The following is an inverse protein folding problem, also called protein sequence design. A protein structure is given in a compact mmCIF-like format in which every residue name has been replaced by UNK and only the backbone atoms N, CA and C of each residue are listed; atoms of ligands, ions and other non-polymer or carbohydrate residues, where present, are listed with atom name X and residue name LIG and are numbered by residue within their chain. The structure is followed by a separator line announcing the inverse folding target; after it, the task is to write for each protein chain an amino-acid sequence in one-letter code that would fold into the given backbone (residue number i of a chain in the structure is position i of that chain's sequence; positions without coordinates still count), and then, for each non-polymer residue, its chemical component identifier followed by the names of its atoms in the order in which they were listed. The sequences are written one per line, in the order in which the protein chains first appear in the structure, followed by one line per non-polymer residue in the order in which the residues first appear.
data_IF_670031201254
#
_entry.id   IF_670031201254
#
_cell.length_a   1.000
_cell.length_b   1.000
_cell.length_c   1.000
_cell.angle_alpha   90.00
_cell.angle_beta   90.00
_cell.angle_gamma   90.00
#
_symmetry.space_group_name_H-M   'P 1'
#
loop_
_entity.id
_entity.type
_entity.pdbx_description
1 polymer ?
#
# COMPACT_ATOMS: atom_id res chain seq x y z
N UNK A 1 42.27 5.95 -13.44
CA UNK A 1 41.78 5.94 -11.78
C UNK A 1 40.71 5.34 -11.44
N UNK A 2 41.08 4.91 -10.24
CA UNK A 2 39.52 3.92 -9.70
C UNK A 2 39.28 5.34 -8.81
N UNK A 3 38.04 5.03 -8.52
CA UNK A 3 36.98 5.77 -7.79
C UNK A 3 36.69 5.19 -6.92
N UNK A 4 37.13 6.03 -5.38
CA UNK A 4 36.76 5.17 -4.01
C UNK A 4 35.62 5.28 -4.00
N UNK A 5 34.61 3.93 -4.29
CA UNK A 5 33.57 3.56 -3.69
C UNK A 5 32.84 3.42 -2.47
N UNK A 6 32.52 4.66 -1.37
CA UNK A 6 31.97 4.25 -0.16
C UNK A 6 30.98 3.43 -0.13
N UNK A 7 31.69 2.44 1.54
CA UNK A 7 30.54 1.38 1.69
C UNK A 7 29.33 1.99 2.55
N UNK A 8 29.59 3.24 2.57
CA UNK A 8 28.12 4.18 3.58
C UNK A 8 26.87 4.13 2.81
N UNK A 9 26.09 2.49 3.95
CA UNK A 9 24.64 2.83 2.99
C UNK A 9 23.86 4.47 2.95
N UNK A 10 23.68 4.76 1.43
CA UNK A 10 22.81 6.00 1.67
C UNK A 10 21.45 5.88 2.20
N UNK A 11 20.93 7.21 2.58
CA UNK A 11 19.59 7.17 2.73
C UNK A 11 18.46 6.73 2.04
N UNK A 12 17.19 5.98 2.50
CA UNK A 12 16.53 5.44 1.60
C UNK A 12 15.79 6.24 1.07
N UNK A 13 15.07 6.70 -0.31
CA UNK A 13 14.75 7.43 -1.18
C UNK A 13 13.73 7.88 -0.57
N UNK A 14 13.30 9.54 -0.64
CA UNK A 14 12.39 10.54 -0.60
C UNK A 14 11.02 9.61 -0.42
N UNK A 15 10.63 9.26 -1.70
CA UNK A 15 9.62 8.90 -1.95
C UNK A 15 9.09 7.57 -0.75
N UNK A 16 9.92 6.29 -0.99
CA UNK A 16 9.65 5.54 0.13
C UNK A 16 9.65 6.02 1.77
N UNK A 17 9.91 7.17 2.00
CA UNK A 17 10.00 7.66 2.91
C UNK A 17 8.73 8.18 3.29
N UNK A 18 8.20 9.07 2.39
CA UNK A 18 6.93 9.57 2.31
C UNK A 18 5.73 8.64 2.41
N UNK A 19 5.91 7.22 1.69
CA UNK A 19 5.11 6.30 1.83
C UNK A 19 4.95 5.78 3.31
N UNK A 20 6.10 5.42 4.01
CA UNK A 20 6.14 4.85 4.88
C UNK A 20 5.75 5.82 6.44
N UNK A 21 5.75 7.09 6.21
CA UNK A 21 5.36 8.46 6.82
C UNK A 21 3.70 8.16 6.90
N UNK A 22 3.60 8.64 5.81
CA UNK A 22 1.72 7.95 5.38
C UNK A 22 1.33 7.14 6.12
N UNK A 23 1.74 5.90 5.92
CA UNK A 23 1.12 4.61 6.43
C UNK A 23 1.62 4.34 7.59
N UNK A 24 2.36 4.95 8.51
CA UNK A 24 2.67 4.75 9.65
C UNK A 24 1.86 6.10 10.83
N UNK A 25 2.03 6.90 10.12
CA UNK A 25 1.53 8.61 10.93
C UNK A 25 0.46 8.97 10.97
N UNK A 26 0.33 9.14 9.46
CA UNK A 26 -1.51 9.27 9.06
C UNK A 26 -2.86 8.73 9.94
N UNK A 27 -3.70 9.33 10.28
CA UNK A 27 -5.03 9.07 10.56
C UNK A 27 -6.10 9.04 10.30
N UNK A 28 -6.75 8.53 9.05
CA UNK A 28 -7.80 8.73 8.38
C UNK A 28 -8.86 9.23 9.41
N UNK A 29 -9.73 10.17 9.16
CA UNK A 29 -10.53 10.53 9.64
C UNK A 29 -11.85 10.96 9.12
N UNK A 30 -12.12 10.12 8.10
CA UNK A 30 -13.14 10.22 7.43
C UNK A 30 -14.45 9.41 7.11
N UNK A 31 -15.33 9.69 7.73
CA UNK A 31 -16.45 8.49 7.67
C UNK A 31 -17.11 7.86 6.71
N UNK A 32 -16.90 8.77 5.69
CA UNK A 32 -17.49 8.62 4.27
C UNK A 32 -16.39 7.44 3.47
N UNK A 33 -14.80 7.69 3.72
CA UNK A 33 -14.04 6.63 3.04
C UNK A 33 -14.09 5.03 4.06
N UNK A 34 -14.42 5.17 5.11
CA UNK A 34 -14.45 4.04 5.67
C UNK A 34 -15.73 3.59 5.27
N UNK A 35 -17.30 4.15 5.05
CA UNK A 35 -18.44 3.52 4.58
C UNK A 35 -18.26 2.94 3.00
N UNK A 36 -16.97 3.97 2.62
CA UNK A 36 -17.13 3.46 1.05
C UNK A 36 -15.99 1.88 1.39
N UNK A 37 -15.25 1.93 1.98
CA UNK A 37 -14.34 0.95 1.70
C UNK A 37 -15.12 -0.95 2.70
N UNK A 38 -16.31 -0.21 3.45
CA UNK A 38 -16.57 -1.56 3.73
C UNK A 38 -17.50 -2.04 2.42
N UNK A 39 -17.98 -1.07 1.84
CA UNK A 39 -18.91 -1.63 0.13
C UNK A 39 -17.93 -2.16 -0.46
N UNK A 40 -16.32 -1.79 -0.57
CA UNK A 40 -15.63 -2.16 -1.52
C UNK A 40 -14.84 -3.85 -1.33
N UNK A 41 -15.15 -4.31 0.25
CA UNK A 41 -14.70 -4.60 0.96
C UNK A 41 -15.81 -5.82 0.38
N UNK A 42 -16.91 -5.92 0.37
CA UNK A 42 -17.99 -6.29 0.09
C UNK A 42 -17.90 -6.93 -1.23
N UNK A 43 -18.15 -6.22 -2.21
CA UNK A 43 -17.91 -6.10 -3.25
C UNK A 43 -16.48 -7.12 -3.73
N UNK A 44 -14.82 -6.85 -3.19
CA UNK A 44 -14.52 -7.81 -3.77
C UNK A 44 -13.94 -8.90 -3.07
N UNK A 45 -15.04 -9.21 -1.72
CA UNK A 45 -15.39 -10.73 -1.42
C UNK A 45 -16.29 -11.27 -2.57
N UNK A 46 -17.57 -10.60 -2.65
CA UNK A 46 -18.03 -10.77 -3.86
C UNK A 46 -17.78 -11.53 -5.08
N UNK A 47 -16.94 -10.73 -6.03
CA UNK A 47 -16.04 -11.34 -7.08
C UNK A 47 -15.07 -12.53 -6.61
N UNK A 48 -15.05 -12.65 -5.82
CA UNK A 48 -13.94 -13.49 -5.03
C UNK A 48 -14.70 -15.27 -5.42
N UNK A 49 -15.82 -14.60 -4.29
CA UNK A 49 -16.77 -15.55 -4.44
C UNK A 49 -17.35 -16.25 -5.43
N UNK A 50 -17.66 -15.37 -6.51
CA UNK A 50 -18.37 -15.73 -8.19
C UNK A 50 -17.10 -16.41 -8.46
N UNK A 51 -16.07 -15.72 -8.34
CA UNK A 51 -15.04 -16.74 -9.03
C UNK A 51 -14.52 -18.29 -8.91
N UNK A 52 -15.19 -18.56 -7.87
CA UNK A 52 -14.98 -19.78 -7.55
C UNK A 52 -15.87 -20.77 -8.43
N UNK A 53 -16.63 -20.33 -8.66
CA UNK A 53 -17.75 -20.97 -10.11
C UNK A 53 -17.40 -21.44 -10.81
N UNK A 54 -16.23 -21.15 -11.42
CA UNK A 54 -15.40 -20.91 -12.77
C UNK A 54 -14.37 -21.82 -12.78
N UNK A 55 -14.41 -22.66 -13.39
CA UNK A 55 -13.05 -23.71 -13.52
C UNK A 55 -11.82 -23.14 -14.25
N UNK A 56 -10.54 -23.39 -13.50
CA UNK A 56 -9.48 -23.04 -14.18
C UNK A 56 -9.39 -23.55 -15.04
#
# INVERSE_FOLDING_TARGET
MSSHISNVRPKPDTVLVDIVDYVTKYKIKSDDAYETARYCLMDTLGCGFEALGFSA
#
